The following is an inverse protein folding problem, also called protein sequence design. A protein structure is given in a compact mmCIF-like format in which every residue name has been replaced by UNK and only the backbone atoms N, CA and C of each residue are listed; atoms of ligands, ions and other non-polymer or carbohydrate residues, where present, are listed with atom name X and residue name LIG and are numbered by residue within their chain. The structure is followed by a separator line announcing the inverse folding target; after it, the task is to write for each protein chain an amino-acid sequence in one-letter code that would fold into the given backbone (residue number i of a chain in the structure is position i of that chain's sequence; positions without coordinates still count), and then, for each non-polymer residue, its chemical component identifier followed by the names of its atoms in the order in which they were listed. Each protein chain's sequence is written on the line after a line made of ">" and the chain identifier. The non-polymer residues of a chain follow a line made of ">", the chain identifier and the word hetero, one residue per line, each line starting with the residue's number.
data_IF_086532497275
#
_entry.id   IF_086532497275
#
_cell.length_a   1.000
_cell.length_b   1.000
_cell.length_c   1.000
_cell.angle_alpha   90.00
_cell.angle_beta   90.00
_cell.angle_gamma   90.00
#
_symmetry.space_group_name_H-M   'P 1'
#
loop_
_entity.id
_entity.type
_entity.pdbx_description
1 polymer ?
#
# COMPACT_ATOMS: atom_id res chain seq x y z
N UNK A 1 -36.51 -11.68 13.28
CA UNK A 1 -35.89 -12.23 11.38
C UNK A 1 -35.73 -10.28 11.55
N UNK A 2 -34.85 -9.67 11.57
CA UNK A 2 -34.41 -8.44 11.44
C UNK A 2 -33.69 -8.38 10.36
N UNK A 3 -34.34 -8.34 8.91
CA UNK A 3 -33.15 -8.34 7.62
C UNK A 3 -32.21 -6.61 8.13
N UNK A 4 -31.12 -7.35 8.48
CA UNK A 4 -29.68 -6.09 8.12
C UNK A 4 -29.55 -5.86 6.85
N UNK A 5 -30.02 -4.84 6.23
CA UNK A 5 -30.16 -4.15 5.29
C UNK A 5 -28.15 -4.12 4.72
N UNK A 6 -27.67 -4.68 4.17
CA UNK A 6 -26.49 -4.63 4.10
C UNK A 6 -26.13 -3.55 2.95
N UNK A 7 -26.31 -2.25 3.58
CA UNK A 7 -25.87 -1.20 2.66
C UNK A 7 -24.66 -1.27 2.17
N UNK A 8 -24.56 -1.53 0.87
CA UNK A 8 -23.20 -1.28 -0.23
C UNK A 8 -23.59 0.06 -0.07
N UNK A 9 -22.55 0.76 0.64
CA UNK A 9 -22.40 2.07 0.12
C UNK A 9 -21.75 1.83 -1.51
N UNK A 10 -22.55 3.08 -2.05
CA UNK A 10 -21.53 3.51 -3.43
C UNK A 10 -20.12 3.65 -3.30
N UNK A 11 -19.39 3.00 -2.80
CA UNK A 11 -17.65 2.93 -2.66
C UNK A 11 -17.17 3.67 -4.13
N UNK A 12 -16.94 4.71 -4.15
CA UNK A 12 -16.21 5.04 -5.51
C UNK A 12 -15.00 4.29 -5.57
N UNK A 13 -14.95 3.98 -6.73
CA UNK A 13 -13.82 3.01 -6.68
C UNK A 13 -12.41 3.68 -8.08
N UNK A 14 -11.49 3.82 -7.42
CA UNK A 14 -9.96 4.15 -8.27
C UNK A 14 -9.08 3.58 -8.40
N UNK A 15 -9.17 2.29 -9.34
CA UNK A 15 -8.45 1.38 -10.38
C UNK A 15 -7.24 2.34 -10.41
N UNK A 16 -5.74 1.56 -9.45
CA UNK A 16 -4.45 1.53 -10.31
C UNK A 16 -4.62 1.97 -11.65
N UNK A 17 -4.80 0.71 -12.31
CA UNK A 17 -4.57 0.46 -14.03
C UNK A 17 -5.17 1.73 -14.30
N UNK A 18 -6.19 2.36 -14.57
CA UNK A 18 -6.48 3.69 -14.25
C UNK A 18 -6.07 4.82 -14.29
N UNK A 19 -4.86 4.89 -13.45
CA UNK A 19 -4.02 5.81 -13.63
C UNK A 19 -2.79 5.44 -14.20
N UNK A 20 -2.56 4.22 -14.52
CA UNK A 20 -1.43 4.12 -15.68
C UNK A 20 -0.42 3.12 -15.08
N UNK A 21 -0.67 2.50 -13.97
CA UNK A 21 -0.02 1.13 -12.48
C UNK A 21 0.26 0.23 -14.00
N UNK A 22 1.03 -0.58 -14.14
CA UNK A 22 1.19 -1.95 -14.57
C UNK A 22 1.78 -3.12 -13.92
N UNK A 23 0.68 -4.16 -13.97
CA UNK A 23 0.79 -5.30 -13.19
C UNK A 23 2.44 -6.37 -13.60
N UNK A 24 2.99 -5.64 -13.87
CA UNK A 24 4.05 -6.72 -14.36
C UNK A 24 5.50 -6.74 -13.59
N UNK A 25 5.19 -5.91 -12.31
CA UNK A 25 6.40 -5.65 -11.26
C UNK A 25 7.61 -5.18 -12.18
N UNK A 26 7.91 -4.60 -12.50
CA UNK A 26 8.99 -4.10 -13.49
C UNK A 26 8.50 -2.45 -13.70
N UNK A 27 7.81 -2.01 -14.42
CA UNK A 27 7.25 -0.56 -14.37
C UNK A 27 7.29 0.12 -13.13
N UNK A 28 8.05 1.46 -13.02
CA UNK A 28 7.45 1.66 -11.76
C UNK A 28 6.21 2.63 -11.84
N UNK A 29 4.81 2.07 -10.29
CA UNK A 29 3.98 2.21 -10.66
C UNK A 29 3.28 3.31 -9.25
N UNK A 30 4.56 4.05 -8.39
CA UNK A 30 4.21 5.08 -7.80
C UNK A 30 3.37 5.98 -7.81
N UNK A 31 3.51 7.14 -9.40
CA UNK A 31 2.65 7.87 -9.43
C UNK A 31 1.07 7.38 -10.00
N UNK A 32 1.28 6.29 -10.90
CA UNK A 32 -0.26 6.07 -10.75
C UNK A 32 -0.88 5.45 -9.15
N UNK A 33 -0.47 4.80 -8.03
CA UNK A 33 -0.77 5.08 -6.69
C UNK A 33 -0.89 6.35 -6.02
N UNK A 34 -0.26 7.20 -6.28
CA UNK A 34 0.14 8.71 -6.07
C UNK A 34 -0.97 9.22 -6.44
N UNK A 35 -1.58 9.01 -7.55
CA UNK A 35 -2.73 9.55 -8.11
C UNK A 35 -4.00 9.19 -7.70
N UNK A 36 -4.07 7.81 -7.93
CA UNK A 36 -5.22 7.14 -7.42
C UNK A 36 -5.79 7.21 -5.71
N UNK A 37 -4.45 7.62 -5.19
CA UNK A 37 -4.96 7.67 -3.49
C UNK A 37 -5.41 9.30 -3.53
N UNK A 38 -4.58 10.10 -4.34
CA UNK A 38 -5.34 11.72 -4.80
C UNK A 38 -6.86 11.61 -4.71
N UNK A 39 -7.36 10.79 -6.11
CA UNK A 39 -8.64 10.76 -6.58
C UNK A 39 -9.47 11.02 -5.50
N UNK A 40 -9.45 9.30 -4.32
CA UNK A 40 -9.57 8.94 -3.59
C UNK A 40 -10.14 9.25 -2.62
N UNK A 41 -8.79 9.83 -2.10
CA UNK A 41 -8.82 11.91 -0.86
C UNK A 41 -9.94 12.78 -1.57
N UNK A 42 -9.78 13.01 -2.93
CA UNK A 42 -10.71 14.33 -2.85
C UNK A 42 -11.78 14.02 -3.00
N UNK A 43 -12.60 12.77 -2.34
CA UNK A 43 -13.86 12.35 -3.20
C UNK A 43 -14.51 12.71 -1.35
N UNK A 44 -16.05 13.23 -1.67
CA UNK A 44 -16.78 13.50 -0.85
C UNK A 44 -17.83 12.14 0.28
N UNK A 45 -17.63 11.15 -0.41
CA UNK A 45 -18.04 9.84 -0.02
C UNK A 45 -16.88 8.65 0.37
N UNK A 46 -17.40 7.58 0.58
CA UNK A 46 -16.79 6.12 0.92
C UNK A 46 -15.98 6.35 -0.21
N UNK A 47 -14.72 5.40 -0.50
CA UNK A 47 -13.65 5.13 -1.53
C UNK A 47 -13.27 4.22 -1.75
N UNK A 48 -13.20 2.90 -2.48
CA UNK A 48 -12.00 1.95 -2.66
C UNK A 48 -11.08 2.45 -3.44
N UNK A 49 -9.80 2.38 -3.30
CA UNK A 49 -8.48 1.89 -4.33
C UNK A 49 -8.20 0.74 -4.56
N UNK A 50 -8.45 0.07 -5.67
CA UNK A 50 -8.62 -1.27 -6.14
C UNK A 50 -7.24 -1.30 -6.94
N UNK A 51 -6.46 -1.96 -6.30
CA UNK A 51 -5.32 -3.08 -6.70
C UNK A 51 -5.62 -4.46 -7.16
N UNK A 52 -6.03 -4.52 -8.82
CA UNK A 52 -5.97 -6.00 -9.34
C UNK A 52 -4.81 -7.08 -9.06
N UNK A 53 -5.07 -8.09 -8.91
CA UNK A 53 -4.21 -9.03 -8.91
C UNK A 53 -2.94 -8.77 -10.40
N UNK A 54 -1.58 -8.89 -9.92
CA UNK A 54 -0.24 -8.50 -10.79
C UNK A 54 0.31 -8.43 -9.81
N UNK A 55 1.82 -7.66 -10.40
CA UNK A 55 2.95 -7.23 -9.70
C UNK A 55 2.84 -5.74 -9.95
N UNK A 56 3.59 -5.11 -8.83
CA UNK A 56 3.25 -3.26 -9.05
C UNK A 56 4.47 -3.11 -8.14
N UNK A 57 5.40 -2.51 -9.18
CA UNK A 57 6.62 -1.71 -8.58
C UNK A 57 6.40 -0.74 -8.15
N UNK A 58 6.96 -0.71 -6.88
CA UNK A 58 6.92 0.90 -5.53
C UNK A 58 8.34 0.49 -5.60
N UNK A 59 9.30 1.31 -5.91
CA UNK A 59 10.70 0.86 -5.87
C UNK A 59 11.57 1.79 -5.07
N UNK A 60 10.66 2.97 -4.17
CA UNK A 60 10.93 3.81 -3.32
C UNK A 60 9.69 4.28 -1.68
N UNK A 61 10.26 4.80 -0.77
CA UNK A 61 9.36 5.30 0.49
C UNK A 61 8.14 5.79 -0.31
N UNK A 62 6.66 5.61 -0.04
CA UNK A 62 5.74 6.62 -0.61
C UNK A 62 4.83 6.82 0.37
N UNK A 63 4.51 8.39 0.39
CA UNK A 63 3.62 9.04 1.30
C UNK A 63 2.22 9.33 0.90
N UNK A 64 1.13 8.44 1.15
CA UNK A 64 -0.03 8.71 1.00
C UNK A 64 -0.74 10.07 2.11
N UNK A 65 -0.62 11.10 1.69
CA UNK A 65 -0.67 12.79 2.81
C UNK A 65 -2.24 12.36 2.49
N UNK A 66 -2.95 13.07 3.88
CA UNK A 66 -4.38 12.95 4.07
C UNK A 66 -4.77 14.71 4.58
N UNK A 67 -4.11 15.90 4.51
CA UNK A 67 -3.85 16.68 4.76
C UNK A 67 -5.40 17.31 4.84
N UNK A 68 -5.70 17.38 2.93
CA UNK A 68 -6.75 18.11 1.96
C UNK A 68 -7.84 16.67 1.89
N UNK A 69 -7.49 15.67 2.28
CA UNK A 69 -8.26 14.58 2.17
C UNK A 69 -9.98 15.15 2.80
N UNK A 70 -11.15 15.09 2.06
CA UNK A 70 -12.38 15.31 2.03
C UNK A 70 -13.12 14.01 2.62
N UNK A 71 -12.94 12.85 2.22
CA UNK A 71 -13.46 11.57 2.62
C UNK A 71 -12.57 11.04 4.21
N UNK A 72 -13.18 10.08 4.77
CA UNK A 72 -12.96 9.73 6.12
C UNK A 72 -13.04 8.32 6.01
N UNK A 73 -13.49 8.02 4.89
CA UNK A 73 -13.34 6.38 4.73
C UNK A 73 -12.64 5.69 3.65
N UNK A 74 -11.41 5.40 3.23
CA UNK A 74 -10.57 4.97 2.14
C UNK A 74 -10.42 3.61 2.68
N UNK A 75 -10.64 2.76 1.53
CA UNK A 75 -9.75 1.14 1.68
C UNK A 75 -9.17 1.02 0.38
N UNK A 76 -8.40 0.61 1.05
CA UNK A 76 -6.76 0.04 -0.04
C UNK A 76 -7.28 -1.03 -0.30
N UNK A 77 -7.95 -1.97 -1.02
CA UNK A 77 -7.81 -3.16 -1.51
C UNK A 77 -6.56 -3.64 -2.65
N UNK A 78 -6.44 -4.66 -2.15
CA UNK A 78 -5.20 -5.74 -2.59
C UNK A 78 -5.42 -7.03 -3.08
N UNK A 79 -5.71 -6.85 -4.06
CA UNK A 79 -5.59 -8.02 -4.56
C UNK A 79 -4.33 -8.64 -5.52
N UNK A 80 -3.43 -8.15 -5.51
CA UNK A 80 -2.41 -8.36 -6.21
C UNK A 80 -0.90 -8.38 -5.33
N UNK A 81 0.40 -7.61 -5.40
CA UNK A 81 1.68 -7.90 -4.86
C UNK A 81 2.02 -6.41 -5.42
N UNK A 82 2.22 -5.83 -4.22
CA UNK A 82 2.95 -4.39 -4.22
C UNK A 82 4.33 -4.87 -3.72
N UNK A 83 5.50 -4.69 -4.50
CA UNK A 83 7.26 -4.97 -4.54
C UNK A 83 7.67 -3.45 -4.45
N UNK A 84 8.93 -3.61 -3.28
CA UNK A 84 9.52 -2.95 -2.84
C UNK A 84 11.17 -2.76 -4.69
N UNK A 85 11.85 -1.46 -4.70
CA UNK A 85 13.49 -2.06 -5.08
C UNK A 85 13.98 -3.60 -4.28
N UNK A 86 14.74 -3.97 -5.67
CA UNK A 86 15.72 -5.47 -4.87
C UNK A 86 16.66 -4.70 -4.57
N UNK A 87 16.70 -3.01 -4.93
CA UNK A 87 18.40 -2.64 -4.26
C UNK A 87 17.58 -1.94 -2.80
N UNK A 88 18.09 -2.85 -1.98
CA UNK A 88 17.79 -2.65 -0.71
C UNK A 88 17.86 -1.49 -0.12
N UNK A 89 19.18 -0.42 -0.94
CA UNK A 89 19.78 0.77 -0.50
C UNK A 89 18.77 1.24 -0.69
N UNK A 90 18.06 1.93 -1.27
CA UNK A 90 17.21 2.73 -2.01
C UNK A 90 15.74 2.49 -0.66
N UNK A 91 15.34 1.91 -0.31
CA UNK A 91 14.63 1.71 0.80
C UNK A 91 15.21 1.61 2.01
N UNK A 92 16.41 1.48 2.20
CA UNK A 92 17.22 1.32 3.54
C UNK A 92 17.63 2.62 3.99
N UNK A 93 17.62 4.15 3.23
CA UNK A 93 17.36 5.06 4.10
C UNK A 93 16.33 5.96 4.02
N UNK A 94 14.80 4.72 4.13
CA UNK A 94 13.76 5.44 4.48
C UNK A 94 12.82 4.69 6.18
N UNK A 95 12.43 5.14 7.15
CA UNK A 95 11.80 4.50 7.87
C UNK A 95 10.90 4.40 7.72
N UNK A 96 9.81 4.04 6.46
CA UNK A 96 8.24 3.10 5.92
C UNK A 96 8.79 3.60 4.87
N UNK A 97 8.34 1.96 3.93
CA UNK A 97 7.75 2.13 2.47
C UNK A 97 6.88 2.53 1.93
N UNK A 98 5.72 2.47 2.97
CA UNK A 98 4.47 2.56 3.15
C UNK A 98 3.72 3.80 4.03
N UNK A 99 4.05 4.86 3.88
CA UNK A 99 3.20 5.33 4.88
C UNK A 99 1.63 6.29 4.48
N UNK A 100 0.78 6.11 5.71
CA UNK A 100 -0.34 6.88 5.91
C UNK A 100 -0.41 8.29 6.46
N UNK A 101 -0.02 9.36 6.27
CA UNK A 101 0.20 10.48 6.81
C UNK A 101 -0.83 11.43 6.90
N UNK A 102 -1.59 11.75 8.58
CA UNK A 102 -2.17 12.63 8.51
C UNK A 102 -3.43 12.30 7.77
N UNK A 103 -4.06 11.38 7.74
CA UNK A 103 -5.50 10.48 7.10
C UNK A 103 -6.34 10.21 8.30
N UNK A 104 -7.37 9.81 8.01
CA UNK A 104 -8.09 9.32 9.53
C UNK A 104 -8.91 8.22 8.46
N UNK A 105 -9.89 7.12 8.98
CA UNK A 105 -10.46 5.91 8.28
C UNK A 105 -9.67 5.55 7.05
N UNK A 106 -8.16 4.92 6.94
CA UNK A 106 -7.52 4.03 6.03
C UNK A 106 -7.71 2.77 6.30
N UNK A 107 -8.42 1.96 5.30
CA UNK A 107 -8.34 0.49 5.97
C UNK A 107 -7.47 -0.36 4.43
N UNK A 108 -6.79 -1.52 4.86
CA UNK A 108 -5.76 -1.95 3.73
C UNK A 108 -6.38 -3.49 4.11
N UNK A 109 -6.73 -4.26 2.66
CA UNK A 109 -7.19 -5.39 3.02
C UNK A 109 -6.48 -5.86 1.80
N UNK A 110 -6.18 -7.04 2.31
CA UNK A 110 -5.61 -8.42 1.35
C UNK A 110 -3.99 -7.98 0.91
N UNK A 111 -3.88 -8.78 -0.39
CA UNK A 111 -2.46 -8.73 -0.97
C UNK A 111 -1.27 -9.02 -0.38
N UNK A 112 -0.17 -8.48 -1.27
CA UNK A 112 1.25 -8.99 -0.49
C UNK A 112 1.89 -7.74 -0.51
N UNK A 113 2.63 -7.97 0.65
CA UNK A 113 3.72 -6.52 0.52
C UNK A 113 5.08 -7.39 0.58
N UNK A 114 6.34 -7.08 -0.86
CA UNK A 114 7.26 -8.08 -1.01
C UNK A 114 7.91 -6.90 -0.74
N UNK A 115 8.96 -6.39 0.48
CA UNK A 115 9.63 -5.30 0.62
C UNK A 115 11.41 -5.84 0.02
N UNK A 116 11.68 -6.77 -0.38
CA UNK A 116 12.56 -7.67 -0.63
C UNK A 116 14.13 -7.49 0.21
N UNK A 117 13.67 -7.75 1.64
CA UNK A 117 14.69 -7.42 2.94
C UNK A 117 15.44 -8.41 2.22
N UNK A 118 15.78 -9.87 1.68
CA UNK A 118 16.47 -10.57 1.83
C UNK A 118 18.05 -10.04 1.35
N UNK A 119 17.94 -9.32 0.49
CA UNK A 119 19.95 -8.80 0.62
C UNK A 119 20.56 -8.08 1.73
N UNK A 120 19.33 -7.20 2.01
CA UNK A 120 19.59 -6.20 3.41
C UNK A 120 20.18 -7.25 4.53
N UNK A 121 19.51 -8.22 4.84
CA UNK A 121 19.44 -9.46 5.61
C UNK A 121 21.01 -10.09 5.58
N UNK A 122 21.33 -10.39 4.35
CA UNK A 122 22.65 -10.88 4.21
C UNK A 122 23.88 -10.03 4.48
N UNK A 123 23.38 -8.78 3.73
CA UNK A 123 24.27 -7.55 4.26
C UNK A 123 24.24 -7.25 6.29
N UNK A 124 23.41 -7.27 6.58
CA UNK A 124 23.59 -7.54 8.10
C UNK A 124 24.39 -8.56 8.87
N UNK A 125 24.12 -10.38 7.95
CA UNK A 125 24.37 -11.13 8.68
C UNK A 125 26.38 -11.03 8.78
N UNK A 126 26.54 -10.53 6.98
CA UNK A 126 27.86 -10.73 7.23
C UNK A 126 28.52 -9.51 8.09
N UNK A 127 27.85 -8.99 8.98
CA UNK A 127 28.74 -8.12 10.19
C UNK A 127 29.66 -7.26 9.35
N UNK A 128 28.85 -6.68 8.19
CA UNK A 128 29.57 -5.70 7.31
C UNK A 128 28.99 -4.23 8.01
N UNK A 129 29.98 -3.82 7.79
CA UNK A 129 30.19 -1.84 8.29
C UNK A 129 29.04 -1.18 6.82
N UNK A 130 28.17 -0.57 6.99
CA UNK A 130 27.52 0.13 6.22
C UNK A 130 26.45 -0.36 5.63
N UNK A 131 25.69 -1.00 6.25
CA UNK A 131 24.10 -1.95 6.07
C UNK A 131 22.90 -0.86 6.54
N UNK A 132 22.33 -0.35 5.52
CA UNK A 132 21.04 0.59 6.01
C UNK A 132 20.38 -0.03 7.46
N UNK A 133 19.56 0.80 7.97
CA UNK A 133 18.84 0.25 8.85
C UNK A 133 17.47 -0.92 8.23
N UNK A 134 16.79 0.07 7.36
CA UNK A 134 15.92 -0.67 6.36
C UNK A 134 14.63 0.34 7.00
N UNK A 135 13.36 -0.45 6.11
CA UNK A 135 11.99 0.40 6.08
C UNK A 135 11.48 -0.77 7.39
N UNK A 136 10.35 0.03 8.44
CA UNK A 136 9.95 -0.64 9.56
C UNK A 136 8.20 -0.47 9.32
N UNK A 137 7.61 -1.29 9.86
CA UNK A 137 6.28 -1.20 10.07
C UNK A 137 5.92 -0.37 11.46
N UNK A 138 5.35 0.55 11.49
CA UNK A 138 5.15 1.93 12.67
C UNK A 138 3.87 2.23 12.60
N UNK A 139 2.74 1.74 12.71
CA UNK A 139 1.50 1.62 13.32
C UNK A 139 0.24 0.36 13.25
N UNK A 140 -0.70 0.19 14.27
CA UNK A 140 -1.58 -0.37 14.72
C UNK A 140 -2.35 -0.84 13.31
N UNK A 141 -1.95 -1.13 11.96
CA UNK A 141 -3.36 -1.06 11.19
C UNK A 141 -3.76 -2.10 12.23
N UNK A 142 -5.45 -2.57 12.25
CA UNK A 142 -6.36 -3.16 12.09
C UNK A 142 -6.26 -4.10 11.08
N UNK A 143 -5.11 -5.14 10.78
CA UNK A 143 -5.04 -5.56 9.49
C UNK A 143 -6.17 -6.81 9.70
N UNK A 144 -7.39 -7.01 9.10
CA UNK A 144 -8.56 -8.03 9.54
C UNK A 144 -7.63 -9.02 8.66
N UNK A 145 -6.72 -9.58 9.13
CA UNK A 145 -6.16 -10.56 8.46
C UNK A 145 -7.48 -12.10 8.52
N UNK A 146 -8.13 -12.68 7.67
CA UNK A 146 -8.23 -13.66 7.39
C UNK A 146 -7.35 -14.74 6.99
N UNK A 147 -7.75 -15.80 8.78
CA UNK A 147 -6.80 -16.68 8.77
C UNK A 147 -7.21 -17.90 7.83
N UNK A 148 -6.43 -18.15 6.50
CA UNK A 148 -7.11 -19.31 5.65
C UNK A 148 -6.14 -20.45 6.33
N UNK A 149 -6.59 -21.47 7.04
CA UNK A 149 -5.94 -22.34 7.42
C UNK A 149 -6.96 -23.22 6.19
N UNK A 150 -6.11 -24.21 5.52
CA UNK A 150 -5.95 -25.03 4.98
C UNK A 150 -4.55 -25.92 4.73
#
# INVERSE_FOLDING_TARGET
>A
MILQSLVAESAFIYNVLSFGAKPNGATDSTQAFVDAWSAACASNDSTTISVPKGRYLLPSAIKFRGEKCKTLDITFQIDGTLIASPDYRILGQANNWLSFERVTGVSIIGGTLDAKGTALWACKLAASTGCPNGATITQQIHAVGYDSKT
#
